data_IF_011281491812
#
_entry.id   IF_011281491812
#
_cell.length_a   1.000
_cell.length_b   1.000
_cell.length_c   1.000
_cell.angle_alpha   90.00
_cell.angle_beta   90.00
_cell.angle_gamma   90.00
#
_symmetry.space_group_name_H-M   'P 1'
#
loop_
_entity.id
_entity.type
_entity.pdbx_description
1 polymer ?
#
# COMPACT_ATOMS: atom_id res chain seq x y z
N UNK A 1 53.24 -10.27 31.24
CA UNK A 1 52.50 -9.12 31.34
C UNK A 1 51.39 -9.32 30.56
N UNK A 2 49.73 -9.48 30.97
CA UNK A 2 48.90 -10.00 30.50
C UNK A 2 47.82 -7.99 29.79
N UNK A 3 47.67 -8.49 28.23
CA UNK A 3 46.91 -7.46 28.04
C UNK A 3 46.35 -7.82 26.98
N UNK A 4 45.53 -8.39 27.08
CA UNK A 4 43.69 -7.72 26.85
C UNK A 4 43.04 -7.30 25.80
N UNK A 5 42.12 -8.02 25.04
CA UNK A 5 41.05 -7.59 24.28
C UNK A 5 41.93 -7.03 22.52
N UNK A 6 40.93 -6.46 21.48
CA UNK A 6 39.78 -6.94 21.09
C UNK A 6 39.39 -8.54 20.51
N UNK A 7 38.32 -9.08 20.90
CA UNK A 7 37.36 -9.78 20.08
C UNK A 7 36.87 -9.64 18.75
N UNK A 8 36.75 -10.58 17.88
CA UNK A 8 36.26 -10.18 16.81
C UNK A 8 34.79 -10.29 16.72
N UNK A 9 34.14 -9.12 17.33
CA UNK A 9 32.79 -8.94 17.49
C UNK A 9 32.10 -9.90 16.24
N UNK A 10 31.19 -10.72 15.91
CA UNK A 10 30.57 -11.72 15.17
C UNK A 10 29.67 -10.46 14.55
N UNK A 11 28.82 -10.82 12.99
CA UNK A 11 28.20 -10.10 12.59
C UNK A 11 27.07 -10.45 12.91
N UNK A 12 26.43 -10.28 14.27
CA UNK A 12 24.87 -10.85 14.38
C UNK A 12 24.53 -9.53 15.88
N UNK A 13 24.91 -8.43 16.09
CA UNK A 13 24.65 -7.34 16.83
C UNK A 13 23.62 -6.68 16.00
N UNK A 14 23.51 -6.51 14.76
CA UNK A 14 22.93 -5.21 14.18
C UNK A 14 21.40 -6.03 14.17
N UNK A 15 20.97 -6.73 14.54
CA UNK A 15 18.97 -7.03 14.96
C UNK A 15 18.30 -7.03 16.62
N UNK A 16 18.79 -5.31 16.65
CA UNK A 16 17.97 -5.20 17.87
C UNK A 16 18.77 -3.20 17.79
N UNK A 17 17.87 -2.22 17.47
CA UNK A 17 16.39 -2.10 17.93
C UNK A 17 15.59 -1.21 16.91
N UNK A 18 14.63 -1.86 16.16
CA UNK A 18 13.89 -1.33 15.74
C UNK A 18 12.22 -1.72 15.96
N UNK A 19 12.25 -2.67 17.28
CA UNK A 19 10.43 -2.86 17.69
C UNK A 19 10.20 -1.03 17.97
N UNK A 20 9.85 -0.93 16.60
CA UNK A 20 9.46 0.68 16.40
C UNK A 20 7.97 0.41 17.28
N UNK A 21 7.57 0.43 17.84
CA UNK A 21 6.04 0.75 18.64
C UNK A 21 5.04 1.06 17.57
N UNK A 22 4.72 0.68 16.37
CA UNK A 22 3.73 1.31 15.68
C UNK A 22 2.52 0.58 16.42
N UNK A 23 2.10 1.70 17.29
CA UNK A 23 0.79 2.17 17.75
C UNK A 23 -0.22 2.17 16.63
N UNK A 24 -1.49 0.64 16.89
CA UNK A 24 -2.30 1.36 15.43
C UNK A 24 -2.97 2.56 15.62
N UNK A 25 -2.40 3.10 15.86
CA UNK A 25 -2.68 5.07 15.72
C UNK A 25 -3.42 5.24 13.96
N UNK A 26 -4.75 4.64 13.76
CA UNK A 26 -4.95 4.91 12.36
C UNK A 26 -5.07 6.18 11.81
N UNK A 27 -3.75 6.86 11.62
CA UNK A 27 -3.84 8.49 11.03
C UNK A 27 -5.47 8.57 10.66
N UNK A 28 -6.25 9.72 10.65
CA UNK A 28 -7.00 10.18 10.40
C UNK A 28 -6.95 11.58 9.29
N UNK A 29 -7.10 10.74 7.63
CA UNK A 29 -6.71 11.34 6.63
C UNK A 29 -8.23 12.34 6.39
N UNK A 30 -9.01 12.69 7.45
CA UNK A 30 -10.64 13.71 7.00
C UNK A 30 -9.68 14.65 7.04
N UNK A 31 -10.42 15.54 5.52
CA UNK A 31 -9.82 16.83 5.51
C UNK A 31 -8.47 16.96 5.28
N UNK A 32 -7.56 15.94 4.74
CA UNK A 32 -6.40 16.13 4.13
C UNK A 32 -6.63 16.13 2.88
N UNK A 33 -5.57 17.12 2.24
CA UNK A 33 -5.03 16.91 0.68
C UNK A 33 -3.98 16.03 0.47
N UNK A 34 -4.07 14.97 -0.52
CA UNK A 34 -3.01 14.74 -0.87
C UNK A 34 -2.33 14.67 -2.09
N UNK A 35 -1.16 14.71 -1.68
CA UNK A 35 0.09 15.22 -2.37
C UNK A 35 0.93 14.52 -3.13
N UNK A 36 1.34 13.59 -2.86
CA UNK A 36 2.09 12.70 -3.23
C UNK A 36 1.99 11.40 -2.45
N UNK A 37 2.29 10.35 -3.87
CA UNK A 37 2.44 8.51 -2.92
C UNK A 37 3.63 8.03 -3.61
N UNK A 38 4.49 7.39 -2.48
CA UNK A 38 5.39 6.54 -3.23
C UNK A 38 5.19 4.82 -3.15
N UNK A 39 5.59 4.62 -4.41
CA UNK A 39 5.09 2.72 -4.50
C UNK A 39 6.13 2.28 -5.15
N UNK A 40 7.06 1.39 -4.38
CA UNK A 40 7.95 0.44 -4.72
C UNK A 40 9.18 1.22 -4.75
N UNK A 41 9.26 2.29 -3.90
CA UNK A 41 10.83 2.83 -4.02
C UNK A 41 10.43 4.29 -4.46
N UNK A 42 9.29 4.23 -5.33
CA UNK A 42 9.68 5.61 -6.25
C UNK A 42 8.07 6.66 -5.91
N UNK A 43 8.67 7.45 -5.94
CA UNK A 43 7.62 8.60 -5.14
C UNK A 43 6.94 9.14 -6.73
N UNK A 44 5.48 9.71 -6.51
CA UNK A 44 4.38 9.89 -7.98
C UNK A 44 3.77 10.99 -7.21
N UNK A 45 3.33 12.21 -8.37
CA UNK A 45 2.15 13.58 -7.49
C UNK A 45 1.05 12.45 -8.36
N UNK A 46 0.22 12.85 -7.38
CA UNK A 46 -1.46 12.56 -7.66
C UNK A 46 -2.18 13.27 -7.34
N UNK A 47 -3.56 13.65 -7.85
CA UNK A 47 -4.06 14.68 -8.04
C UNK A 47 -5.33 14.41 -7.34
N UNK A 48 -5.67 13.38 -6.68
CA UNK A 48 -6.62 12.74 -6.00
C UNK A 48 -6.58 11.55 -4.86
N UNK A 49 -6.94 11.19 -3.75
CA UNK A 49 -6.93 10.00 -3.38
C UNK A 49 -7.61 8.88 -4.16
N UNK A 50 -8.40 9.10 -5.16
CA UNK A 50 -8.68 7.81 -6.38
C UNK A 50 -7.74 7.44 -7.31
N UNK A 51 -7.10 8.82 -7.78
CA UNK A 51 -5.93 8.49 -8.76
C UNK A 51 -4.80 7.73 -7.63
N UNK A 52 -4.54 8.08 -6.51
CA UNK A 52 -3.76 7.08 -6.14
C UNK A 52 -3.99 5.83 -5.69
N UNK A 53 -5.02 5.37 -5.16
CA UNK A 53 -5.34 4.18 -5.01
C UNK A 53 -5.13 3.63 -6.70
N UNK A 54 -5.04 4.10 -7.29
CA UNK A 54 -5.24 3.78 -9.18
C UNK A 54 -3.61 3.55 -9.15
N UNK A 55 -3.15 4.44 -9.07
CA UNK A 55 -1.79 4.26 -9.45
C UNK A 55 -1.17 3.21 -8.70
N UNK A 56 -1.39 3.02 -7.38
CA UNK A 56 -0.57 2.36 -6.06
C UNK A 56 -1.18 0.68 -7.07
N UNK A 57 -2.33 0.32 -6.79
CA UNK A 57 -2.83 -1.05 -7.82
C UNK A 57 -2.08 -0.96 -8.90
N UNK A 58 -2.09 0.20 -9.86
CA UNK A 58 -1.87 -0.31 -11.43
C UNK A 58 0.03 -0.50 -11.09
N UNK A 59 0.61 -0.02 -10.28
CA UNK A 59 2.02 -0.12 -10.39
C UNK A 59 2.31 -1.44 -9.45
N UNK A 60 1.87 -1.63 -8.80
CA UNK A 60 1.68 -3.09 -7.43
C UNK A 60 1.73 -3.98 -8.53
N UNK A 61 0.80 -4.49 -9.36
CA UNK A 61 0.08 -4.97 -10.15
C UNK A 61 0.24 -6.00 -11.39
N UNK A 62 1.30 -4.90 -11.70
CA UNK A 62 2.32 -4.59 -12.73
C UNK A 62 3.73 -6.13 -13.25
N UNK A 63 3.74 -6.37 -11.59
CA UNK A 63 5.20 -7.45 -11.35
C UNK A 63 4.21 -8.81 -11.19
N UNK A 64 3.46 -9.07 -10.94
CA UNK A 64 2.78 -10.21 -9.44
C UNK A 64 1.82 -10.86 -10.84
N UNK A 65 2.48 -12.75 -10.54
CA UNK A 65 2.16 -13.33 -11.42
C UNK A 65 0.72 -14.08 -11.36
N UNK A 66 -0.01 -13.25 -10.25
CA UNK A 66 -1.73 -13.76 -9.86
C UNK A 66 -2.22 -12.44 -9.45
N UNK A 67 -2.59 -11.50 -10.48
CA UNK A 67 -3.17 -9.98 -9.75
C UNK A 67 -4.70 -10.46 -9.45
N UNK A 68 -5.05 -11.58 -9.75
CA UNK A 68 -6.59 -12.54 -8.93
C UNK A 68 -6.86 -12.39 -7.83
N UNK A 69 -5.92 -12.54 -7.23
CA UNK A 69 -5.46 -12.40 -5.71
C UNK A 69 -6.09 -10.67 -4.92
N UNK A 70 -6.20 -9.73 -5.78
CA UNK A 70 -6.21 -8.73 -5.01
C UNK A 70 -7.62 -8.41 -4.71
N UNK A 71 -8.45 -9.38 -5.41
CA UNK A 71 -9.94 -10.02 -5.30
C UNK A 71 -10.07 -10.18 -3.63
N UNK A 72 -9.35 -10.81 -2.88
CA UNK A 72 -9.14 -11.21 -1.40
C UNK A 72 -9.34 -10.01 -0.41
N UNK A 73 -8.89 -8.56 -1.31
CA UNK A 73 -9.40 -7.63 -0.36
C UNK A 73 -10.66 -7.26 -0.61
N UNK A 74 -11.19 -7.41 0.52
CA UNK A 74 -13.20 -6.66 0.36
C UNK A 74 -13.32 -5.94 1.63
N UNK A 75 -14.16 -4.99 0.74
CA UNK A 75 -14.73 -4.14 1.82
C UNK A 75 -15.92 -4.69 2.69
N UNK A 76 -16.43 -3.63 3.65
CA UNK A 76 -17.54 -4.23 4.46
C UNK A 76 -18.89 -4.81 4.38
N UNK A 77 -19.21 -4.25 3.14
CA UNK A 77 -20.67 -4.18 2.06
C UNK A 77 -20.39 -5.04 0.90
N UNK A 78 -19.35 -3.84 -0.08
CA UNK A 78 -19.14 -4.66 -1.08
C UNK A 78 -17.41 -5.12 -1.41
N UNK A 79 -17.27 -5.67 -2.36
CA UNK A 79 -15.92 -5.57 -3.14
C UNK A 79 -15.74 -4.31 -3.63
N UNK A 80 -14.05 -4.30 -3.68
CA UNK A 80 -13.14 -2.96 -3.84
C UNK A 80 -12.78 -3.81 -5.52
N UNK A 81 -12.44 -4.59 -5.39
CA UNK A 81 -11.76 -5.42 -6.84
C UNK A 81 -12.86 -6.48 -7.30
N UNK A 82 -13.52 -6.20 -8.54
CA UNK A 82 -13.65 -7.26 -8.96
C UNK A 82 -13.58 -7.53 -10.44
N UNK A 83 -14.06 -8.53 -10.98
CA UNK A 83 -13.87 -9.09 -12.53
C UNK A 83 -14.76 -8.46 -13.67
N UNK A 84 -14.67 -8.53 -14.72
CA UNK A 84 -14.94 -7.83 -16.06
C UNK A 84 -16.45 -7.99 -15.81
N UNK A 85 -16.90 -9.05 -15.60
CA UNK A 85 -18.72 -9.89 -15.83
C UNK A 85 -19.45 -9.05 -14.81
N UNK A 86 -18.39 -8.70 -13.73
CA UNK A 86 -19.18 -8.21 -11.94
C UNK A 86 -18.98 -6.62 -12.03
N UNK A 87 -18.23 -6.24 -13.35
CA UNK A 87 -17.98 -4.45 -13.06
C UNK A 87 -19.41 -3.41 -12.90
N UNK A 88 -20.25 -4.35 -13.15
CA UNK A 88 -21.38 -3.67 -12.72
C UNK A 88 -21.84 -3.55 -11.23
N UNK A 89 -21.31 -4.04 -10.43
CA UNK A 89 -21.57 -4.66 -9.25
C UNK A 89 -20.40 -2.86 -8.26
N UNK A 90 -19.69 -2.54 -8.98
CA UNK A 90 -19.28 -1.38 -8.51
C UNK A 90 -19.15 -0.20 -8.78
N UNK A 91 -19.29 1.22 -8.04
CA UNK A 91 -19.25 2.78 -8.81
C UNK A 91 -18.73 2.85 -9.20
N UNK A 92 -18.89 3.23 -10.11
CA UNK A 92 -17.26 3.86 -11.11
C UNK A 92 -16.44 3.22 -11.72
N UNK A 93 -16.66 1.60 -12.18
CA UNK A 93 -15.68 1.04 -12.30
C UNK A 93 -14.29 1.60 -13.46
N UNK A 94 -12.82 1.34 -12.57
CA UNK A 94 -11.63 1.73 -13.06
C UNK A 94 -11.11 0.86 -13.79
N UNK A 95 -11.00 0.51 -14.84
CA UNK A 95 -10.70 -1.19 -15.45
C UNK A 95 -8.88 -0.71 -14.90
N UNK A 96 -8.39 -1.79 -14.44
CA UNK A 96 -6.79 -2.10 -13.95
C UNK A 96 -6.21 -2.45 -15.39
N UNK A 97 -5.20 -2.05 -15.91
CA UNK A 97 -4.14 -2.22 -17.19
C UNK A 97 -3.67 -3.47 -16.74
N UNK A 98 -3.43 -4.79 -18.37
CA UNK A 98 -3.01 -5.16 -18.28
C UNK A 98 -3.27 -6.75 -17.74
N UNK A 99 -4.68 -6.57 -16.75
CA UNK A 99 -5.37 -7.37 -16.47
C UNK A 99 -7.04 -7.28 -16.59
N UNK A 100 -7.79 -8.71 -16.85
CA UNK A 100 -9.61 -8.33 -16.29
C UNK A 100 -10.56 -8.21 -15.20
N UNK A 101 -9.59 -7.42 -14.66
CA UNK A 101 -9.99 -6.61 -13.35
C UNK A 101 -10.54 -4.88 -13.26
N UNK A 102 -11.15 -4.99 -12.46
CA UNK A 102 -11.72 -3.44 -12.07
C UNK A 102 -11.65 -3.18 -10.40
N UNK A 103 -11.26 -1.79 -10.30
CA UNK A 103 -11.09 -1.13 -9.41
C UNK A 103 -12.69 0.16 -9.19
N UNK A 104 -12.98 0.17 -7.94
CA UNK A 104 -14.01 1.17 -7.83
C UNK A 104 -12.72 2.28 -6.83
N UNK A 105 -12.58 3.66 -7.10
CA UNK A 105 -11.98 4.23 -6.60
C UNK A 105 -12.63 5.51 -6.30
N UNK A 106 -13.56 5.32 -5.66
CA UNK A 106 -14.91 6.36 -4.97
C UNK A 106 -14.73 6.33 -3.52
N UNK A 107 -13.75 6.45 -3.52
CA UNK A 107 -13.52 6.60 -1.66
C UNK A 107 -13.31 7.61 -0.64
N UNK A 108 -13.33 7.32 0.45
CA UNK A 108 -12.79 8.47 1.45
C UNK A 108 -11.14 8.08 1.49
N UNK A 109 -10.57 9.05 1.83
CA UNK A 109 -9.14 9.64 1.89
C UNK A 109 -8.97 8.17 2.94
N UNK A 110 -9.27 7.80 4.38
CA UNK A 110 -9.83 6.60 5.18
C UNK A 110 -9.11 5.35 4.52
N UNK A 111 -10.62 5.23 3.63
CA UNK A 111 -10.63 4.22 3.16
C UNK A 111 -9.63 3.84 2.24
N UNK A 112 -9.48 5.05 1.19
CA UNK A 112 -8.21 4.80 0.19
C UNK A 112 -6.46 4.19 1.10
N UNK A 113 -6.64 4.80 1.98
CA UNK A 113 -5.02 4.65 2.85
C UNK A 113 -5.14 3.09 3.27
N UNK A 114 -6.60 2.77 4.03
CA UNK A 114 -6.50 1.41 4.21
C UNK A 114 -6.24 -0.09 2.98
N UNK A 115 -6.89 0.40 1.90
CA UNK A 115 -7.00 -0.32 0.82
C UNK A 115 -5.33 -0.54 0.29
N UNK A 116 -4.70 0.92 0.43
CA UNK A 116 -3.44 0.73 -0.54
C UNK A 116 -2.89 0.09 0.41
N UNK A 117 -2.83 0.21 1.79
CA UNK A 117 -1.52 -0.81 2.88
C UNK A 117 -1.78 -1.94 2.77
N UNK A 118 -3.27 -2.52 2.46
CA UNK A 118 -3.30 -4.03 2.16
C UNK A 118 -3.11 -4.99 0.62
N UNK A 119 -3.33 -4.14 -0.02
CA UNK A 119 -2.18 -4.46 -1.50
C UNK A 119 -1.38 -5.31 -1.32
N UNK A 120 0.18 -4.20 -0.62
CA UNK A 120 1.23 -5.03 -0.43
C UNK A 120 1.23 -6.23 0.52
N UNK A 121 0.37 -6.45 1.60
CA UNK A 121 0.15 -7.59 2.36
C UNK A 121 -0.10 -9.03 1.63
N UNK A 122 -1.24 -8.54 0.61
CA UNK A 122 -1.83 -9.57 -0.31
C UNK A 122 -0.17 -10.45 -1.48
N UNK A 123 0.37 -9.92 -1.77
CA UNK A 123 1.72 -10.00 -2.08
C UNK A 123 3.02 -9.60 -2.18
N UNK A 124 2.90 -10.09 -0.76
CA UNK A 124 4.48 -9.91 -0.03
C UNK A 124 5.00 -8.79 -0.37
N UNK A 125 4.99 -8.02 -0.67
CA UNK A 125 6.28 -6.61 -0.95
C UNK A 125 5.57 -5.55 0.63
N UNK A 126 7.38 -5.22 0.59
CA UNK A 126 7.65 -4.52 2.40
C UNK A 126 6.53 -3.54 2.64
N UNK A 127 6.69 -3.09 3.49
CA UNK A 127 5.11 -1.73 3.36
C UNK A 127 6.30 -0.08 3.55
N UNK A 128 7.26 -0.58 4.01
CA UNK A 128 8.20 0.61 3.83
C UNK A 128 8.65 1.16 2.26
N UNK A 129 8.29 0.39 1.15
CA UNK A 129 8.10 0.49 -0.27
C UNK A 129 7.09 1.63 -0.54
N UNK A 130 5.98 1.73 0.25
CA UNK A 130 4.72 2.13 0.23
C UNK A 130 4.90 3.56 1.08
N UNK A 131 4.53 4.48 0.75
CA UNK A 131 4.62 5.64 1.54
C UNK A 131 3.33 6.99 0.97
N UNK A 132 2.46 7.60 1.78
CA UNK A 132 1.36 8.35 1.51
C UNK A 132 2.14 9.59 2.35
N UNK A 133 2.19 11.03 0.77
CA UNK A 133 2.40 12.28 1.70
C UNK A 133 1.40 13.14 0.91
N UNK A 134 1.27 13.90 2.73
CA UNK A 134 -0.62 14.24 2.72
C UNK A 134 0.25 15.91 2.70
N UNK A 135 -0.28 17.50 2.44
CA UNK A 135 -0.68 18.34 3.25
C UNK A 135 -1.38 18.74 3.56
N UNK A 136 -1.02 19.62 4.80
CA UNK A 136 -2.15 20.31 5.60
C UNK A 136 -3.00 21.19 4.81
N UNK A 137 -4.61 21.06 4.55
CA UNK A 137 -5.59 21.97 3.99
C UNK A 137 -5.89 23.07 4.95
#
# INVERSE_FOLDING_TARGET
MVNMLLQNVSCEDLITESASSESDDVDDYTGTTLSAIKILGEARDVDSWGDALTAAVVALLRNVEDPERITDIDGRTRSYFVEEERQSEVVAPHKIPDTDLYLEANFSANTVVRVIERVPDTYEYDRAELGIFTEES
#
